data_IF_977341370921
#
_entry.id   IF_977341370921
#
_cell.length_a   1.000
_cell.length_b   1.000
_cell.length_c   1.000
_cell.angle_alpha   90.00
_cell.angle_beta   90.00
_cell.angle_gamma   90.00
#
_symmetry.space_group_name_H-M   'P 1'
#
loop_
_entity.id
_entity.type
_entity.pdbx_description
1 polymer ?
#
# COMPACT_ATOMS: atom_id res chain seq x y z
N UNK A 1 57.56 -7.54 -21.59
CA UNK A 1 56.19 -6.95 -22.01
C UNK A 1 54.95 -7.29 -21.65
N UNK A 2 54.79 -8.17 -21.70
CA UNK A 2 53.34 -8.75 -21.57
C UNK A 2 53.12 -9.40 -19.41
N UNK A 3 54.12 -9.48 -18.99
CA UNK A 3 53.67 -8.98 -17.47
C UNK A 3 52.95 -7.76 -17.11
N UNK A 4 53.73 -6.22 -17.97
CA UNK A 4 53.75 -5.05 -17.61
C UNK A 4 52.14 -4.59 -17.40
N UNK A 5 51.70 -5.20 -18.95
CA UNK A 5 50.32 -5.30 -19.60
C UNK A 5 49.16 -5.90 -18.79
N UNK A 6 49.82 -7.32 -17.93
CA UNK A 6 48.71 -7.81 -17.72
C UNK A 6 48.60 -7.12 -15.91
N UNK A 7 49.73 -6.48 -15.48
CA UNK A 7 49.61 -5.77 -14.34
C UNK A 7 48.80 -4.82 -13.92
N UNK A 8 49.14 -3.47 -15.62
CA UNK A 8 48.71 -2.72 -15.52
C UNK A 8 46.66 -2.89 -15.44
N UNK A 9 46.55 -4.19 -16.09
CA UNK A 9 45.26 -4.81 -16.49
C UNK A 9 44.54 -5.02 -14.95
N UNK A 10 45.37 -5.48 -14.00
CA UNK A 10 44.86 -5.70 -12.67
C UNK A 10 44.65 -4.87 -11.95
N UNK A 11 45.71 -4.00 -11.87
CA UNK A 11 45.69 -2.34 -11.15
C UNK A 11 44.53 -1.77 -11.76
N UNK A 12 44.17 -1.56 -13.31
CA UNK A 12 42.60 -0.94 -13.07
C UNK A 12 41.52 -1.76 -13.11
N UNK A 13 41.47 -3.37 -12.96
CA UNK A 13 40.22 -4.02 -12.41
C UNK A 13 39.90 -3.89 -10.94
N UNK A 14 41.24 -3.72 -9.93
CA UNK A 14 41.12 -3.40 -8.99
C UNK A 14 40.50 -1.85 -8.68
N UNK A 15 40.48 -0.80 -9.44
CA UNK A 15 40.21 0.28 -9.06
C UNK A 15 38.89 0.50 -9.66
N UNK A 16 38.36 -0.24 -10.69
CA UNK A 16 36.63 -0.92 -10.70
C UNK A 16 36.09 -1.43 -9.96
N UNK A 17 36.44 -2.65 -9.25
CA UNK A 17 35.86 -2.99 -8.39
C UNK A 17 35.80 -2.22 -7.11
N UNK A 18 37.11 -1.43 -6.43
CA UNK A 18 36.93 -0.45 -5.63
C UNK A 18 35.61 0.78 -5.68
N UNK A 19 35.65 1.00 -7.22
CA UNK A 19 34.08 2.02 -7.64
C UNK A 19 33.18 1.35 -7.28
N UNK A 20 33.03 0.06 -8.07
CA UNK A 20 31.78 -0.98 -7.71
C UNK A 20 31.21 -0.65 -6.19
N UNK A 21 32.43 -1.18 -5.19
CA UNK A 21 31.92 -1.62 -3.65
C UNK A 21 31.68 0.12 -3.34
N UNK A 22 32.09 1.02 -4.02
CA UNK A 22 31.49 2.42 -3.06
C UNK A 22 30.28 3.13 -3.86
N UNK A 23 29.90 2.57 -4.95
CA UNK A 23 28.69 2.49 -5.86
C UNK A 23 27.77 2.00 -4.80
N UNK A 24 27.97 0.85 -4.19
CA UNK A 24 26.91 -0.21 -3.67
C UNK A 24 26.35 0.55 -2.13
N UNK A 25 28.02 0.65 -1.57
CA UNK A 25 27.94 1.84 -0.56
C UNK A 25 26.82 2.85 -0.12
N UNK A 26 27.24 3.66 -1.29
CA UNK A 26 26.13 4.54 -1.79
C UNK A 26 24.56 4.60 -1.87
N UNK A 27 24.98 3.33 -2.53
CA UNK A 27 23.44 2.94 -3.15
C UNK A 27 22.43 2.52 -1.40
N UNK A 28 23.16 1.98 -1.32
CA UNK A 28 23.04 1.27 0.27
C UNK A 28 22.29 2.57 1.60
N UNK A 29 22.86 3.63 1.38
CA UNK A 29 22.84 4.99 2.42
C UNK A 29 21.58 5.84 1.74
N UNK A 30 21.70 5.53 0.62
CA UNK A 30 20.42 6.36 -0.22
C UNK A 30 19.17 5.38 -0.23
N UNK A 31 19.01 4.27 -0.44
CA UNK A 31 18.20 3.66 0.03
C UNK A 31 17.19 3.54 1.48
N UNK A 32 18.46 3.57 2.51
CA UNK A 32 18.26 3.66 3.81
C UNK A 32 17.47 5.32 4.00
N UNK A 33 17.96 6.02 3.27
CA UNK A 33 17.47 7.64 3.57
C UNK A 33 16.06 7.42 3.00
N UNK A 34 15.62 7.36 1.55
CA UNK A 34 14.75 7.28 1.15
C UNK A 34 13.43 6.25 2.23
N UNK A 35 14.07 5.14 2.38
CA UNK A 35 12.89 4.67 3.39
C UNK A 35 12.99 5.16 5.04
N UNK A 36 13.29 6.20 5.07
CA UNK A 36 13.45 6.97 6.79
C UNK A 36 12.99 7.64 6.72
N UNK A 37 12.47 8.76 5.21
CA UNK A 37 11.81 9.78 4.79
C UNK A 37 10.54 9.38 4.50
N UNK A 38 10.38 8.09 3.63
CA UNK A 38 8.89 7.81 3.04
C UNK A 38 7.91 7.54 4.21
N UNK A 39 8.08 7.42 5.48
CA UNK A 39 6.88 7.46 6.44
C UNK A 39 6.36 8.75 6.34
N UNK A 40 7.23 9.32 6.95
CA UNK A 40 6.62 10.88 7.45
C UNK A 40 6.24 11.44 5.82
N UNK A 41 6.83 11.12 4.66
CA UNK A 41 5.98 11.27 3.60
C UNK A 41 4.88 11.17 3.23
N UNK A 42 4.95 9.69 3.34
CA UNK A 42 3.45 9.32 3.24
C UNK A 42 2.31 9.95 4.10
N UNK A 43 2.24 10.31 5.70
CA UNK A 43 1.73 10.85 6.43
C UNK A 43 1.34 12.13 6.18
N UNK A 44 2.19 12.99 5.71
CA UNK A 44 1.94 14.50 5.20
C UNK A 44 1.27 14.55 3.80
N UNK A 45 1.39 13.90 2.92
CA UNK A 45 1.04 13.80 1.33
C UNK A 45 -0.63 13.22 1.97
N UNK A 46 -0.67 12.36 2.37
CA UNK A 46 -2.03 11.53 3.17
C UNK A 46 -3.09 12.67 3.66
N UNK A 47 -2.36 13.24 4.91
CA UNK A 47 -2.92 14.65 5.29
C UNK A 47 -3.61 15.96 4.27
N UNK A 48 -2.68 16.27 3.35
CA UNK A 48 -2.73 17.62 2.47
C UNK A 48 -4.05 16.75 1.54
N UNK A 49 -4.09 15.04 1.32
CA UNK A 49 -5.39 14.84 0.14
C UNK A 49 -6.78 14.24 1.13
N UNK A 50 -6.60 14.16 2.75
CA UNK A 50 -7.33 13.87 3.27
C UNK A 50 -8.92 14.49 2.96
N UNK A 51 -8.96 15.82 2.85
CA UNK A 51 -10.02 16.38 2.36
C UNK A 51 -11.16 16.22 1.41
N UNK A 52 -10.15 15.10 0.24
CA UNK A 52 -11.17 13.87 -0.66
C UNK A 52 -11.52 13.43 -0.14
N UNK A 53 -10.90 12.55 0.46
CA UNK A 53 -11.86 11.19 1.22
C UNK A 53 -12.86 11.70 2.16
N UNK A 54 -12.41 12.89 3.33
CA UNK A 54 -13.42 13.08 4.53
C UNK A 54 -14.77 13.15 4.17
N UNK A 55 -15.64 14.09 3.22
CA UNK A 55 -16.86 13.67 2.63
C UNK A 55 -17.23 12.30 2.98
N UNK A 56 -16.41 10.99 2.23
CA UNK A 56 -16.88 9.56 2.20
C UNK A 56 -17.27 9.16 3.69
N UNK A 57 -16.41 9.38 4.19
CA UNK A 57 -15.92 8.88 5.37
C UNK A 57 -17.21 9.75 6.03
N UNK A 58 -17.68 10.87 6.42
CA UNK A 58 -18.14 11.41 7.08
C UNK A 58 -20.23 10.61 6.38
N UNK A 59 -20.38 10.50 5.67
CA UNK A 59 -21.55 10.18 5.01
C UNK A 59 -21.44 8.66 4.74
N UNK A 60 -20.48 7.57 5.12
CA UNK A 60 -20.41 6.46 5.77
C UNK A 60 -20.87 6.61 7.16
N UNK A 61 -20.38 7.45 8.23
CA UNK A 61 -20.89 7.42 9.35
C UNK A 61 -22.00 7.60 9.21
N UNK A 62 -22.86 8.71 8.83
CA UNK A 62 -24.05 8.97 8.81
C UNK A 62 -24.84 7.78 8.52
N UNK A 63 -24.38 7.19 7.45
CA UNK A 63 -25.28 5.99 7.16
C UNK A 63 -25.51 4.73 8.40
N UNK A 64 -24.09 4.83 8.83
CA UNK A 64 -23.79 3.59 9.92
C UNK A 64 -25.00 4.13 11.28
N UNK A 65 -24.80 5.58 11.39
CA UNK A 65 -25.84 6.02 12.36
C UNK A 65 -27.00 5.82 12.12
N UNK A 66 -27.75 6.34 11.16
CA UNK A 66 -29.32 6.29 10.47
C UNK A 66 -29.90 4.31 10.21
N UNK A 67 -28.47 3.53 10.17
CA UNK A 67 -29.01 1.88 10.69
C UNK A 67 -29.58 1.61 11.91
N UNK A 68 -28.42 2.19 12.50
CA UNK A 68 -28.67 1.95 13.90
C UNK A 68 -30.02 2.72 14.61
N UNK A 69 -30.36 3.86 14.13
CA UNK A 69 -31.80 4.64 14.65
C UNK A 69 -33.58 4.27 13.75
N UNK A 70 -32.90 3.70 12.30
CA UNK A 70 -33.68 2.45 11.88
C UNK A 70 -33.64 1.08 12.66
N UNK A 71 -33.10 0.59 13.35
CA UNK A 71 -33.28 -0.46 14.44
C UNK A 71 -33.86 -0.09 15.40
N UNK A 72 -33.55 0.45 16.67
CA UNK A 72 -34.76 1.37 17.50
C UNK A 72 -35.71 1.58 16.83
N UNK A 73 -35.84 2.17 16.00
CA UNK A 73 -37.34 2.45 14.93
C UNK A 73 -38.25 0.85 15.06
N UNK A 74 -37.38 -0.09 14.31
CA UNK A 74 -37.81 -1.49 14.07
C UNK A 74 -38.40 -2.05 15.88
N UNK A 75 -37.22 -1.96 17.01
CA UNK A 75 -37.89 -2.15 18.24
C UNK A 75 -39.28 -1.43 18.70
N UNK A 76 -39.15 -0.20 18.49
CA UNK A 76 -40.18 0.65 18.95
C UNK A 76 -41.29 -0.35 18.14
N UNK A 77 -41.25 -0.42 16.80
CA UNK A 77 -42.79 -0.74 16.00
C UNK A 77 -43.18 -2.04 16.51
N UNK A 78 -42.48 -2.88 17.14
CA UNK A 78 -42.70 -3.84 17.54
C UNK A 78 -43.47 -4.18 18.98
N UNK A 79 -42.91 -3.19 19.87
CA UNK A 79 -43.23 -3.05 21.09
C UNK A 79 -44.66 -2.61 20.93
N UNK A 80 -45.06 -1.46 20.29
CA UNK A 80 -46.25 -1.35 19.96
C UNK A 80 -47.07 -2.19 19.60
N UNK A 81 -46.75 -3.14 18.74
CA UNK A 81 -47.29 -4.11 18.11
C UNK A 81 -47.76 -4.88 18.97
N UNK A 82 -46.65 -5.37 19.74
CA UNK A 82 -47.16 -6.18 20.84
C UNK A 82 -48.14 -6.00 22.01
N UNK A 83 -47.85 -4.66 22.15
CA UNK A 83 -48.77 -4.28 23.74
C UNK A 83 -50.54 -3.83 22.56
N UNK A 84 -50.19 -3.68 22.01
CA UNK A 84 -52.15 -3.83 20.71
C UNK A 84 -52.74 -5.19 20.98
N UNK A 85 -51.33 -6.38 20.02
CA UNK A 85 -51.96 -7.78 19.97
C UNK A 85 -52.15 -8.31 21.45
N UNK A 86 -51.71 -7.78 23.00
CA UNK A 86 -51.66 -8.49 23.80
C UNK A 86 -53.10 -8.00 24.44
N UNK A 87 -53.29 -6.89 24.18
CA UNK A 87 -54.01 -5.56 25.23
C UNK A 87 -55.39 -6.58 25.45
N UNK A 88 -55.82 -7.08 26.76
CA UNK A 88 -57.30 -7.70 26.50
C UNK A 88 -58.23 -6.62 26.23
N UNK A 89 -58.12 -5.81 26.84
CA UNK A 89 -58.82 -4.58 26.61
C UNK A 89 -58.97 -3.76 25.45
N UNK A 90 -58.27 -4.48 24.20
CA UNK A 90 -58.53 -4.23 22.61
C UNK A 90 -59.09 -5.29 22.40
N UNK A 91 -58.68 -6.91 22.95
CA UNK A 91 -59.15 -8.01 21.92
C UNK A 91 -60.79 -7.63 22.77
N UNK A 92 -61.65 -7.23 23.46
CA UNK A 92 -62.82 -7.12 23.90
C UNK A 92 -63.76 -6.08 23.12
N UNK A 93 -63.32 -5.29 22.39
CA UNK A 93 -63.81 -4.52 21.41
C UNK A 93 -64.41 -5.33 20.34
N UNK A 94 -65.92 -4.70 19.87
CA UNK A 94 -66.45 -5.33 18.92
C UNK A 94 -65.87 -5.44 17.37
N UNK A 95 -65.19 -4.22 16.95
CA UNK A 95 -64.24 -4.05 16.10
C UNK A 95 -63.19 -4.59 16.14
N UNK A 96 -62.39 -5.60 17.23
CA UNK A 96 -61.18 -5.93 16.95
C UNK A 96 -60.57 -6.88 15.65
N UNK A 97 -61.15 -7.65 15.38
CA UNK A 97 -60.92 -8.58 13.97
C UNK A 97 -60.58 -7.29 12.61
N UNK A 98 -61.42 -6.94 12.45
CA UNK A 98 -61.03 -5.34 11.38
C UNK A 98 -59.98 -4.47 11.84
N UNK A 99 -59.62 -4.01 13.29
CA UNK A 99 -58.88 -3.43 13.43
C UNK A 99 -57.15 -3.98 13.88
N UNK A 100 -57.16 -5.73 13.50
CA UNK A 100 -56.42 -6.50 13.87
C UNK A 100 -55.54 -6.43 12.33
N UNK A 101 -56.17 -6.52 11.91
CA UNK A 101 -55.93 -6.97 10.14
C UNK A 101 -55.54 -5.90 9.79
N UNK A 102 -55.93 -5.06 10.10
CA UNK A 102 -55.62 -3.43 9.35
C UNK A 102 -54.08 -3.05 10.30
N UNK A 103 -54.25 -3.05 11.34
CA UNK A 103 -52.97 -2.63 12.31
C UNK A 103 -51.46 -4.12 12.13
N UNK A 104 -51.85 -4.68 11.94
CA UNK A 104 -51.23 -5.96 10.97
C UNK A 104 -50.39 -5.69 9.95
N UNK A 105 -51.25 -5.57 9.15
CA UNK A 105 -51.04 -4.64 7.49
C UNK A 105 -49.98 -3.89 7.44
N UNK A 106 -50.50 -2.85 8.68
CA UNK A 106 -49.79 -1.71 8.44
C UNK A 106 -48.52 -1.95 9.39
N UNK A 107 -48.59 -2.00 10.17
CA UNK A 107 -46.91 -2.91 10.88
C UNK A 107 -46.10 -3.81 9.98
N UNK A 108 -46.56 -4.65 8.86
CA UNK A 108 -45.55 -5.05 8.31
C UNK A 108 -45.08 -4.51 7.18
N UNK A 109 -46.18 -3.28 6.60
CA UNK A 109 -45.80 -2.28 5.29
C UNK A 109 -44.61 -1.24 6.60
N UNK A 110 -44.45 -1.11 7.23
CA UNK A 110 -43.56 -0.45 7.78
C UNK A 110 -42.33 -1.22 8.33
N UNK A 111 -42.36 -1.99 8.70
CA UNK A 111 -40.98 -2.88 8.83
C UNK A 111 -40.31 -3.12 7.70
N UNK A 112 -41.08 -3.17 6.28
CA UNK A 112 -40.89 -3.93 5.37
C UNK A 112 -40.02 -2.62 4.91
N UNK A 113 -40.55 -1.30 4.80
CA UNK A 113 -40.16 -0.12 4.51
C UNK A 113 -38.95 0.41 4.94
N UNK A 114 -38.72 0.50 6.86
CA UNK A 114 -37.70 0.43 7.49
C UNK A 114 -36.29 -0.48 6.88
N UNK A 115 -36.75 -1.88 6.08
CA UNK A 115 -35.73 -3.20 6.14
C UNK A 115 -35.28 -2.74 4.95
N UNK A 116 -35.95 -2.06 3.95
CA UNK A 116 -35.99 -1.48 2.46
C UNK A 116 -34.58 -0.63 2.75
N UNK A 117 -35.00 0.26 3.54
CA UNK A 117 -34.01 1.98 3.66
C UNK A 117 -32.49 1.34 4.40
N UNK A 118 -32.65 0.39 5.37
CA UNK A 118 -31.46 -0.08 5.85
C UNK A 118 -30.80 -0.99 4.56
N UNK A 119 -31.26 -1.63 3.90
CA UNK A 119 -31.09 -2.53 2.55
C UNK A 119 -30.25 -1.30 1.61
N UNK A 120 -30.67 0.03 1.43
CA UNK A 120 -29.90 0.31 0.58
C UNK A 120 -29.14 1.09 1.04
N UNK A 121 -29.09 2.03 2.24
CA UNK A 121 -27.91 2.34 2.86
C UNK A 121 -26.62 1.10 3.04
N UNK A 122 -26.83 0.00 2.93
CA UNK A 122 -25.68 -0.97 3.47
C UNK A 122 -25.32 -0.97 1.82
N UNK A 123 -26.10 -0.93 0.53
CA UNK A 123 -25.75 -1.14 -0.41
C UNK A 123 -24.63 0.18 -0.73
N UNK A 124 -25.07 1.36 -0.44
CA UNK A 124 -24.46 2.52 -0.50
C UNK A 124 -23.26 2.55 0.24
N UNK A 125 -23.27 1.91 1.38
CA UNK A 125 -21.94 1.82 2.40
C UNK A 125 -21.02 1.28 1.75
N UNK A 126 -21.55 0.13 0.56
CA UNK A 126 -20.40 -0.76 0.13
C UNK A 126 -19.76 -0.28 -0.99
N UNK A 127 -20.42 0.72 -1.61
CA UNK A 127 -20.00 1.24 -2.42
C UNK A 127 -19.15 2.46 -2.16
N UNK A 128 -19.33 3.01 -1.46
CA UNK A 128 -18.18 4.22 -0.35
C UNK A 128 -17.32 3.26 0.14
N UNK A 129 -17.27 2.25 0.80
CA UNK A 129 -15.79 1.37 0.92
C UNK A 129 -15.43 1.37 -0.43
N UNK A 130 -15.60 0.59 -1.61
CA UNK A 130 -15.48 0.29 -2.79
C UNK A 130 -14.52 1.82 -3.51
N UNK A 131 -15.05 2.84 -3.34
CA UNK A 131 -14.59 4.22 -3.85
C UNK A 131 -13.38 4.49 -3.07
N UNK A 132 -13.42 4.80 -1.32
CA UNK A 132 -12.09 4.65 -0.70
C UNK A 132 -11.49 4.08 -0.97
N UNK A 133 -11.40 2.55 -1.55
CA UNK A 133 -10.08 1.36 -1.65
C UNK A 133 -9.77 2.24 -2.98
N UNK A 134 -10.11 2.84 -3.93
CA UNK A 134 -9.48 3.15 -5.48
C UNK A 134 -9.10 4.36 -4.92
N UNK A 135 -9.45 5.47 -4.04
CA UNK A 135 -8.69 6.58 -3.55
C UNK A 135 -7.49 6.22 -2.75
N UNK A 136 -7.62 5.28 -1.88
CA UNK A 136 -6.26 5.04 -1.48
C UNK A 136 -4.94 4.26 -2.14
N UNK A 137 -5.15 3.61 -3.74
CA UNK A 137 -4.44 3.09 -4.24
C UNK A 137 -4.14 4.30 -5.23
N UNK A 138 -5.45 5.29 -5.48
CA UNK A 138 -4.36 6.23 -6.50
C UNK A 138 -3.51 7.17 -5.66
N UNK A 139 -3.68 7.55 -4.53
CA UNK A 139 -2.46 8.19 -3.46
C UNK A 139 -1.67 7.62 -3.06
N UNK A 140 -1.27 6.18 -3.27
CA UNK A 140 -0.36 5.48 -3.42
C UNK A 140 0.71 5.61 -4.51
N UNK A 141 -0.34 5.70 -5.33
CA UNK A 141 0.43 5.66 -6.69
C UNK A 141 0.93 7.09 -7.13
N UNK A 142 0.18 8.60 -6.57
CA UNK A 142 0.81 9.55 -6.55
C UNK A 142 1.75 9.62 -5.74
N UNK A 143 1.81 9.45 -4.27
CA UNK A 143 2.93 9.42 -3.15
C UNK A 143 4.14 9.06 -4.31
N UNK A 144 4.07 7.30 -4.82
CA UNK A 144 5.01 7.15 -5.22
C UNK A 144 5.95 7.94 -6.20
N UNK A 145 4.71 8.68 -7.33
CA UNK A 145 5.75 9.24 -8.21
C UNK A 145 5.91 10.62 -8.02
N UNK A 146 5.76 11.35 -6.75
CA UNK A 146 5.86 12.25 -5.56
C UNK A 146 7.72 12.09 -5.18
N UNK A 147 8.03 11.00 -4.84
CA UNK A 147 8.88 10.45 -4.46
C UNK A 147 10.25 10.60 -5.34
N UNK A 148 9.69 9.43 -6.62
CA UNK A 148 10.88 9.24 -8.00
C UNK A 148 10.59 10.84 -8.46
N UNK A 149 10.16 11.47 -7.58
CA UNK A 149 10.71 13.20 -8.52
C UNK A 149 11.59 13.92 -7.43
N UNK A 150 11.94 13.09 -6.64
CA UNK A 150 12.97 13.69 -5.58
C UNK A 150 14.49 13.41 -5.77
N UNK A 151 14.97 14.63 -5.63
CA UNK A 151 16.76 14.57 -6.14
C UNK A 151 17.51 13.16 -5.28
N UNK A 152 16.86 12.76 -4.39
CA UNK A 152 17.54 11.18 -3.75
C UNK A 152 17.24 10.01 -4.59
N UNK A 153 16.03 10.17 -5.29
CA UNK A 153 15.78 9.48 -6.22
C UNK A 153 16.22 9.37 -7.59
N UNK A 154 16.21 10.50 -8.03
CA UNK A 154 17.53 10.54 -8.93
C UNK A 154 18.62 10.38 -8.84
N UNK A 155 19.52 10.60 -7.81
CA UNK A 155 20.44 10.07 -7.54
C UNK A 155 20.67 8.61 -7.31
N UNK A 156 19.50 8.26 -6.76
CA UNK A 156 19.09 6.59 -6.94
C UNK A 156 19.96 6.06 -7.68
N UNK A 157 18.80 6.58 -8.83
CA UNK A 157 18.83 6.22 -10.20
C UNK A 157 20.43 6.03 -11.23
N UNK A 158 21.13 7.29 -11.03
CA UNK A 158 22.19 7.33 -11.93
C UNK A 158 23.14 6.64 -10.64
N UNK A 159 22.79 6.14 -9.70
CA UNK A 159 23.96 5.57 -9.17
C UNK A 159 23.89 3.75 -9.29
N UNK A 160 22.48 3.57 -9.29
CA UNK A 160 22.13 2.01 -10.56
C UNK A 160 22.86 1.87 -11.87
N UNK A 161 22.60 3.15 -12.84
CA UNK A 161 23.55 3.01 -14.15
C UNK A 161 24.97 3.15 -13.85
N UNK A 162 25.35 3.59 -12.91
CA UNK A 162 27.15 3.50 -12.53
C UNK A 162 27.14 2.12 -12.59
N UNK A 163 26.60 1.65 -11.26
CA UNK A 163 26.47 0.35 -10.95
C UNK A 163 26.82 -0.77 -12.28
N UNK A 164 25.78 -0.69 -13.04
CA UNK A 164 25.68 -1.56 -13.85
C UNK A 164 26.39 -1.24 -15.02
N UNK A 165 27.09 -0.16 -15.36
CA UNK A 165 28.41 -0.03 -16.63
C UNK A 165 29.31 -0.64 -15.76
N UNK A 166 29.95 -0.51 -14.49
CA UNK A 166 31.07 -1.36 -13.55
C UNK A 166 31.06 -2.79 -14.15
N UNK A 167 29.67 -3.06 -13.50
CA UNK A 167 29.47 -4.62 -13.42
C UNK A 167 29.81 -5.13 -14.91
N UNK A 168 29.39 -4.42 -15.99
CA UNK A 168 29.85 -4.51 -17.66
C UNK A 168 30.87 -4.72 -17.87
N UNK A 169 31.70 -3.65 -17.69
CA UNK A 169 33.33 -3.17 -17.91
C UNK A 169 34.02 -4.34 -17.09
N UNK A 170 33.86 -4.35 -15.93
CA UNK A 170 34.07 -5.83 -14.85
C UNK A 170 33.93 -6.96 -15.48
N UNK A 171 33.18 -7.16 -16.05
CA UNK A 171 32.29 -8.89 -16.67
C UNK A 171 33.36 -9.10 -18.08
N UNK A 172 33.10 -7.70 -18.89
CA UNK A 172 34.40 -7.77 -20.26
C UNK A 172 35.67 -8.13 -19.96
N UNK A 173 36.57 -7.16 -19.02
CA UNK A 173 37.93 -7.50 -18.57
C UNK A 173 38.19 -8.32 -18.08
N UNK A 174 38.04 -8.61 -16.63
CA UNK A 174 37.84 -9.94 -16.49
C UNK A 174 37.86 -11.33 -16.99
N UNK A 175 37.17 -11.48 -18.02
CA UNK A 175 37.02 -12.69 -18.83
C UNK A 175 38.41 -12.35 -20.06
N UNK A 176 38.53 -11.83 -20.06
CA UNK A 176 39.75 -11.40 -21.00
C UNK A 176 41.30 -11.84 -19.98
N UNK A 177 41.45 -12.45 -18.93
CA UNK A 177 42.58 -12.85 -18.12
C UNK A 177 42.21 -14.34 -18.25
N UNK A 178 43.60 -14.65 -18.78
CA UNK A 178 43.81 -15.89 -19.04
C UNK A 178 43.54 -17.08 -17.77
N UNK A 179 44.02 -16.28 -16.22
CA UNK A 179 43.97 -16.84 -15.24
C UNK A 179 42.53 -16.63 -14.35
N UNK A 180 41.62 -16.07 -14.70
CA UNK A 180 40.57 -15.92 -13.99
C UNK A 180 39.43 -16.47 -14.63
N UNK A 181 38.91 -17.89 -14.18
CA UNK A 181 37.62 -18.33 -14.72
C UNK A 181 36.68 -17.20 -14.10
N UNK A 182 35.04 -17.16 -15.15
CA UNK A 182 34.07 -16.42 -15.11
C UNK A 182 33.98 -16.49 -13.36
N UNK A 183 34.32 -15.79 -12.53
CA UNK A 183 33.23 -15.43 -11.22
C UNK A 183 32.47 -14.53 -10.97
N UNK A 184 30.97 -14.77 -10.57
CA UNK A 184 30.31 -14.32 -10.84
C UNK A 184 30.14 -12.78 -9.72
N UNK A 185 30.40 -11.75 -10.29
CA UNK A 185 30.53 -10.39 -9.46
C UNK A 185 28.81 -10.13 -9.00
N UNK A 186 29.28 -10.09 -7.65
CA UNK A 186 28.13 -10.07 -6.41
C UNK A 186 28.78 -9.08 -5.55
N UNK A 187 27.79 -7.86 -4.77
CA UNK A 187 28.09 -7.61 -3.58
C UNK A 187 29.17 -8.05 -2.40
N UNK A 188 28.62 -9.50 -2.41
CA UNK A 188 29.00 -10.35 -1.58
C UNK A 188 30.63 -11.08 -1.60
N UNK A 189 31.04 -10.69 -2.82
CA UNK A 189 32.60 -11.27 -3.32
C UNK A 189 33.45 -10.39 -3.46
N UNK A 190 33.01 -9.16 -3.25
CA UNK A 190 33.91 -8.01 -4.06
C UNK A 190 34.91 -8.12 -3.28
N UNK A 191 35.03 -8.31 -1.84
CA UNK A 191 36.32 -8.35 -0.91
C UNK A 191 37.02 -9.42 -1.91
N UNK A 192 36.37 -10.70 -1.78
CA UNK A 192 37.24 -11.86 -1.73
C UNK A 192 38.12 -11.71 -2.77
N UNK A 193 37.26 -11.50 -4.34
CA UNK A 193 37.88 -11.11 -5.25
C UNK A 193 39.04 -9.97 -5.71
N UNK A 194 38.79 -9.07 -4.86
CA UNK A 194 40.19 -7.89 -4.61
C UNK A 194 40.88 -8.75 -4.38
N UNK A 195 40.95 -9.38 -3.04
CA UNK A 195 42.21 -9.98 -2.36
C UNK A 195 42.50 -11.10 -3.69
N UNK A 196 42.00 -11.57 -4.26
CA UNK A 196 42.64 -12.72 -5.06
C UNK A 196 43.63 -12.23 -5.63
N UNK A 197 43.04 -11.17 -6.76
CA UNK A 197 43.66 -10.16 -7.47
C UNK A 197 45.00 -9.64 -7.22
N UNK A 198 44.99 -9.24 -5.87
CA UNK A 198 45.99 -8.37 -5.34
C UNK A 198 46.93 -8.89 -5.21
N UNK A 199 46.72 -10.32 -4.04
CA UNK A 199 47.95 -10.91 -3.97
C UNK A 199 48.85 -11.82 -5.52
N UNK A 200 48.26 -11.74 -6.42
CA UNK A 200 48.74 -12.21 -7.98
C UNK A 200 49.33 -11.30 -8.26
N UNK A 201 49.37 -10.07 -7.61
CA UNK A 201 50.51 -8.46 -8.52
C UNK A 201 51.49 -8.24 -7.22
N UNK A 202 51.20 -8.99 -6.51
CA UNK A 202 52.57 -8.59 -5.49
C UNK A 202 54.06 -9.93 -5.34
N UNK A 203 53.22 -10.98 -6.26
CA UNK A 203 54.66 -11.52 -6.62
C UNK A 203 54.94 -11.31 -7.73
#
# INVERSE_FOLDING_TARGET
MQDIKINQRKAFIIELLLQLKDTCCHLGKLCSKIEDCCDEFYADFFEQHKCYIQNDIDKYMLNVEAIRNSGIEITTQINKWYDFARSPAEMAKIGYPIRFLSKKRHFAKNIKKIRNKISELIIENRFIKEQLTVHQHSLEIQAVKEIQKGEDYTAYEQLIKIKDTLLNELKYIISTLPDIHPVEININNIDELLEYISRDTAA
#
